data_IF_928306845844
#
_entry.id   IF_928306845844
#
_cell.length_a   1.000
_cell.length_b   1.000
_cell.length_c   1.000
_cell.angle_alpha   90.00
_cell.angle_beta   90.00
_cell.angle_gamma   90.00
#
_symmetry.space_group_name_H-M   'P 1'
#
loop_
_entity.id
_entity.type
_entity.pdbx_description
1 polymer ?
#
# COMPACT_ATOMS: atom_id res chain seq x y z
N UNK A 1 -13.85 37.46 -39.10
CA UNK A 1 -14.13 37.67 -37.23
C UNK A 1 -13.13 37.25 -36.73
N UNK A 2 -12.58 37.49 -35.56
CA UNK A 2 -11.67 36.15 -35.01
C UNK A 2 -11.98 34.99 -34.18
N UNK A 3 -11.46 34.10 -34.06
CA UNK A 3 -12.24 32.92 -33.84
C UNK A 3 -12.80 32.81 -32.09
N UNK A 4 -13.56 32.09 -31.80
CA UNK A 4 -14.00 32.25 -30.16
C UNK A 4 -12.45 31.54 -29.50
N UNK A 5 -12.63 32.38 -28.06
CA UNK A 5 -11.78 31.60 -27.12
C UNK A 5 -11.90 30.71 -27.13
N UNK A 6 -10.62 29.87 -26.35
CA UNK A 6 -10.67 28.40 -26.08
C UNK A 6 -11.55 28.12 -25.11
N UNK A 7 -12.42 27.27 -24.98
CA UNK A 7 -13.17 26.89 -24.00
C UNK A 7 -12.52 26.18 -22.75
N UNK A 8 -13.07 27.14 -21.63
CA UNK A 8 -12.07 26.82 -20.64
C UNK A 8 -13.04 25.60 -20.08
N UNK A 9 -12.01 25.04 -20.27
CA UNK A 9 -12.73 23.14 -19.40
C UNK A 9 -12.74 23.46 -17.32
N UNK A 10 -13.55 24.41 -17.74
CA UNK A 10 -13.76 25.01 -15.90
C UNK A 10 -15.57 24.36 -15.65
N UNK A 11 -15.73 23.51 -16.10
CA UNK A 11 -17.17 22.97 -15.83
C UNK A 11 -17.55 21.94 -15.63
N UNK A 12 -15.85 20.43 -15.27
CA UNK A 12 -16.77 19.16 -14.85
C UNK A 12 -16.58 19.55 -13.36
N UNK A 13 -17.99 19.24 -12.84
CA UNK A 13 -17.86 19.02 -11.54
C UNK A 13 -17.47 17.84 -11.36
N UNK A 14 -16.39 17.95 -10.37
CA UNK A 14 -16.03 17.15 -9.51
C UNK A 14 -16.53 16.71 -8.59
N UNK A 15 -17.74 15.59 -9.02
CA UNK A 15 -18.53 14.74 -7.83
C UNK A 15 -17.87 13.85 -7.82
N UNK A 16 -17.09 13.35 -6.73
CA UNK A 16 -16.70 11.89 -6.06
C UNK A 16 -18.19 11.12 -6.27
N UNK A 17 -18.66 10.10 -7.59
CA UNK A 17 -19.46 10.06 -7.47
C UNK A 17 -19.40 8.47 -5.96
N UNK A 18 -20.23 8.94 -5.20
CA UNK A 18 -20.64 8.01 -3.48
C UNK A 18 -19.58 6.22 -3.84
N UNK A 19 -17.92 7.29 -3.14
CA UNK A 19 -17.14 5.94 -3.64
C UNK A 19 -17.48 5.43 -2.44
N UNK A 20 -18.11 4.19 -1.86
CA UNK A 20 -18.07 3.16 -1.07
C UNK A 20 -17.19 3.31 0.19
N UNK A 21 -17.82 3.88 1.77
CA UNK A 21 -16.48 3.63 2.29
C UNK A 21 -15.28 2.21 2.27
N UNK A 22 -14.17 3.15 2.01
CA UNK A 22 -13.18 2.15 1.65
C UNK A 22 -12.14 2.36 2.43
N UNK A 23 -11.39 0.85 2.72
CA UNK A 23 -10.11 0.78 3.58
C UNK A 23 -8.89 0.82 2.53
N UNK A 24 -7.69 1.54 3.04
CA UNK A 24 -7.01 1.17 2.45
C UNK A 24 -5.57 0.65 3.65
N UNK A 25 -4.44 0.23 3.17
CA UNK A 25 -3.19 -0.01 3.56
C UNK A 25 -2.33 0.49 2.70
N UNK A 26 -1.48 1.55 3.17
CA UNK A 26 -0.19 2.06 2.26
C UNK A 26 1.11 2.20 2.63
N UNK A 27 2.21 2.25 1.40
CA UNK A 27 2.75 2.60 2.56
C UNK A 27 3.99 3.55 1.32
N UNK A 28 4.37 4.54 1.37
CA UNK A 28 4.67 6.04 0.85
C UNK A 28 6.08 6.56 1.32
N UNK A 29 6.87 5.91 2.07
CA UNK A 29 7.47 6.12 3.47
C UNK A 29 7.14 6.27 5.00
N UNK A 30 5.92 6.53 5.20
CA UNK A 30 5.52 6.30 6.33
C UNK A 30 4.10 5.34 6.07
N UNK A 31 3.67 4.58 6.54
CA UNK A 31 2.44 3.44 5.89
C UNK A 31 1.03 4.42 6.89
N UNK A 32 0.67 3.94 5.55
CA UNK A 32 -1.04 4.71 6.33
C UNK A 32 -1.94 3.46 6.46
N UNK A 33 -2.74 3.31 7.55
CA UNK A 33 -3.32 1.97 7.99
C UNK A 33 -5.08 3.16 8.34
N UNK A 34 -5.70 2.64 7.48
CA UNK A 34 -6.88 3.17 7.51
C UNK A 34 -6.95 5.02 7.23
N UNK A 35 -7.74 5.66 8.58
CA UNK A 35 -7.40 7.03 8.66
C UNK A 35 -5.98 7.52 9.53
N UNK A 36 -5.61 6.90 9.94
CA UNK A 36 -3.86 7.06 10.80
C UNK A 36 -2.85 7.02 10.08
N UNK A 37 -1.92 8.05 10.14
CA UNK A 37 -0.58 7.91 10.01
C UNK A 37 0.21 7.34 10.73
N UNK A 38 1.10 6.50 10.47
CA UNK A 38 1.96 5.88 11.38
C UNK A 38 3.26 5.78 10.92
N UNK A 39 4.00 7.86 11.33
CA UNK A 39 5.12 7.49 11.06
C UNK A 39 6.35 6.60 11.80
N UNK A 40 5.89 5.83 12.34
CA UNK A 40 6.64 5.01 13.12
C UNK A 40 7.41 4.33 12.25
N UNK A 41 6.63 3.56 11.09
CA UNK A 41 7.45 2.60 9.61
C UNK A 41 8.79 3.76 9.51
N UNK A 42 10.11 2.94 9.71
CA UNK A 42 11.68 3.53 9.63
C UNK A 42 11.79 3.03 8.24
N UNK A 43 11.04 1.84 7.40
CA UNK A 43 11.52 2.24 5.98
C UNK A 43 11.47 3.05 5.16
N UNK A 44 12.41 3.96 4.70
CA UNK A 44 12.25 5.33 3.59
C UNK A 44 12.55 4.59 2.35
N UNK A 45 11.62 4.09 0.99
CA UNK A 45 12.80 3.80 -0.31
C UNK A 45 13.26 4.81 -1.02
N UNK A 46 13.66 5.69 -0.38
CA UNK A 46 14.49 7.30 -0.91
C UNK A 46 15.70 6.84 -2.01
N UNK A 47 15.84 5.17 -2.41
CA UNK A 47 16.87 4.62 -3.31
C UNK A 47 16.33 3.45 -4.11
N UNK A 48 14.86 3.49 -4.37
CA UNK A 48 14.43 2.25 -5.12
C UNK A 48 15.41 2.22 -6.64
N UNK A 49 15.79 1.29 -6.81
CA UNK A 49 16.29 1.27 -8.32
C UNK A 49 15.78 0.35 -9.00
N UNK A 50 15.84 0.42 -10.63
CA UNK A 50 15.19 -0.73 -11.62
C UNK A 50 16.03 -2.07 -11.18
N UNK A 51 14.93 -2.89 -11.09
CA UNK A 51 15.08 -4.22 -10.63
C UNK A 51 14.67 -4.60 -9.11
N UNK A 52 14.41 -3.25 -8.37
CA UNK A 52 14.02 -3.28 -6.77
C UNK A 52 12.32 -3.96 -7.08
N UNK A 53 12.33 -4.94 -6.11
CA UNK A 53 11.01 -5.22 -5.92
C UNK A 53 10.63 -4.71 -4.46
N UNK A 54 9.35 -4.41 -4.32
CA UNK A 54 8.94 -4.02 -3.29
C UNK A 54 7.59 -4.19 -2.70
N UNK A 55 7.45 -5.52 -1.09
CA UNK A 55 5.83 -6.01 -1.75
C UNK A 55 5.60 -5.86 0.29
N UNK A 56 4.09 -5.30 -0.12
CA UNK A 56 3.64 -5.45 0.99
C UNK A 56 2.54 -6.59 1.22
N UNK A 57 2.72 -7.03 2.51
CA UNK A 57 2.03 -8.31 2.77
C UNK A 57 1.07 -7.71 4.38
N UNK A 58 -0.64 -7.74 4.21
CA UNK A 58 -1.48 -7.77 5.20
C UNK A 58 -1.92 -9.29 5.02
N UNK A 59 -1.72 -9.73 6.30
CA UNK A 59 -2.17 -11.24 6.99
C UNK A 59 -3.02 -11.13 7.43
N UNK A 60 -4.09 -11.90 7.68
CA UNK A 60 -5.36 -12.05 8.59
C UNK A 60 -4.97 -12.35 10.40
N UNK A 61 -4.13 -12.40 10.41
CA UNK A 61 -3.24 -12.21 11.90
C UNK A 61 -3.10 -10.97 12.46
N UNK A 62 -3.81 -9.67 11.19
CA UNK A 62 -3.51 -8.13 11.46
C UNK A 62 -2.27 -7.57 11.62
N UNK A 63 -1.19 -8.39 10.66
CA UNK A 63 -0.19 -7.84 10.64
C UNK A 63 0.32 -6.94 9.14
N UNK A 64 0.12 -5.73 8.94
CA UNK A 64 0.78 -5.11 7.40
C UNK A 64 2.44 -4.90 7.84
N UNK A 65 2.98 -5.79 6.49
CA UNK A 65 5.24 -5.95 6.30
C UNK A 65 4.96 -5.60 5.28
N UNK A 66 6.10 -4.63 5.24
CA UNK A 66 6.98 -4.30 3.99
C UNK A 66 8.15 -4.91 4.05
N UNK A 67 8.07 -5.57 2.56
CA UNK A 67 9.41 -6.26 2.25
C UNK A 67 9.99 -5.32 0.94
N UNK A 68 11.47 -5.61 0.96
CA UNK A 68 12.61 -4.95 -0.21
C UNK A 68 13.56 -6.08 -0.49
N UNK A 69 13.69 -6.39 -2.23
CA UNK A 69 14.20 -7.95 -2.31
C UNK A 69 14.12 -8.77 -1.56
N UNK A 70 12.70 -9.26 -1.14
CA UNK A 70 12.98 -10.45 -0.29
C UNK A 70 12.74 -10.43 1.49
N UNK A 71 13.31 -9.21 1.76
CA UNK A 71 13.56 -9.06 2.63
C UNK A 71 12.67 -8.31 3.80
N UNK A 72 12.54 -8.66 4.94
CA UNK A 72 11.63 -7.89 5.63
C UNK A 72 12.08 -6.34 5.99
N UNK A 73 11.93 -5.16 6.15
CA UNK A 73 12.12 -3.93 6.46
C UNK A 73 11.27 -3.28 7.49
N UNK A 74 10.19 -3.76 7.73
CA UNK A 74 9.45 -3.19 9.17
C UNK A 74 7.60 -4.14 8.90
N UNK A 75 7.00 -3.94 10.17
CA UNK A 75 6.09 -4.36 10.50
C UNK A 75 5.58 -3.68 11.29
N UNK A 76 3.71 -3.85 11.59
CA UNK A 76 3.06 -3.51 12.24
C UNK A 76 1.89 -4.17 12.59
N UNK A 77 1.91 -4.46 13.80
CA UNK A 77 0.25 -4.82 14.16
C UNK A 77 -1.03 -3.80 13.68
N UNK A 78 -1.98 -4.25 12.98
CA UNK A 78 -2.81 -3.06 12.80
C UNK A 78 -4.02 -3.67 13.51
N UNK A 79 -4.47 -2.79 14.76
CA UNK A 79 -5.42 -2.77 15.70
C UNK A 79 -7.29 -3.05 14.41
N UNK A 80 -7.02 -2.30 13.66
CA UNK A 80 -8.51 -2.01 12.75
C UNK A 80 -8.20 -2.28 11.36
N UNK A 81 -7.69 -3.93 11.35
CA UNK A 81 -8.29 -4.12 9.98
C UNK A 81 -9.24 -4.40 10.26
N UNK A 82 -10.53 -3.69 9.54
CA UNK A 82 -11.83 -4.05 9.38
C UNK A 82 -11.71 -5.70 8.81
N UNK A 83 -13.47 -5.90 9.46
CA UNK A 83 -13.55 -7.63 8.64
C UNK A 83 -13.28 -7.87 7.51
N UNK A 84 -12.63 -6.62 6.22
CA UNK A 84 -12.25 -6.28 5.18
C UNK A 84 -11.12 -7.36 4.64
N UNK A 85 -10.57 -8.43 5.38
CA UNK A 85 -9.88 -9.56 4.57
C UNK A 85 -11.29 -10.48 4.27
N UNK A 86 -12.39 -10.36 4.29
CA UNK A 86 -13.20 -11.35 3.77
C UNK A 86 -13.90 -10.35 2.44
N UNK A 87 -13.21 -9.08 2.00
CA UNK A 87 -13.59 -8.01 0.97
C UNK A 87 -12.98 -7.88 0.27
N UNK A 88 -12.97 -8.00 -1.06
CA UNK A 88 -11.94 -8.24 -2.46
C UNK A 88 -10.86 -6.61 -1.48
N UNK A 89 -10.09 -7.24 -2.12
CA UNK A 89 -8.60 -6.33 -1.71
C UNK A 89 -8.15 -6.06 -3.03
N UNK A 90 -7.85 -4.81 -3.32
CA UNK A 90 -6.85 -4.12 -4.92
C UNK A 90 -5.78 -3.88 -4.32
N UNK A 91 -4.15 -4.26 -5.22
CA UNK A 91 -3.42 -3.35 -4.86
C UNK A 91 -3.31 -2.28 -5.64
N UNK A 92 -2.68 -0.78 -5.12
CA UNK A 92 -2.50 0.17 -5.71
C UNK A 92 -1.66 0.51 -5.47
N UNK A 93 -0.88 1.36 -6.93
CA UNK A 93 0.48 1.65 -6.50
C UNK A 93 0.02 3.35 -7.48
N UNK A 94 1.25 4.41 -6.59
CA UNK A 94 1.05 5.71 -7.38
C UNK A 94 2.21 6.06 -7.53
N UNK A 95 2.22 5.98 -8.33
CA UNK A 95 3.48 6.80 -9.35
C UNK A 95 3.87 8.30 -9.24
N UNK A 96 4.93 8.47 -8.45
CA UNK A 96 5.25 9.89 -8.90
C UNK A 96 6.59 10.15 -9.11
N UNK A 97 6.75 11.87 -9.88
CA UNK A 97 7.96 12.13 -10.40
C UNK A 97 8.52 11.34 -11.59
N UNK A 98 9.59 10.93 -11.69
CA UNK A 98 10.51 10.24 -12.90
C UNK A 98 10.82 8.93 -12.89
N UNK A 99 9.53 8.28 -12.28
CA UNK A 99 9.57 6.46 -12.14
C UNK A 99 8.33 6.44 -13.61
N UNK A 100 9.51 5.52 -14.22
CA UNK A 100 8.71 5.37 -16.35
C UNK A 100 7.96 3.72 -15.77
N UNK A 101 8.17 3.09 -15.38
CA UNK A 101 7.65 1.65 -15.35
C UNK A 101 7.43 1.37 -14.34
N UNK A 102 6.03 0.11 -13.79
CA UNK A 102 5.80 -0.33 -12.32
C UNK A 102 5.55 -1.70 -12.73
N UNK A 103 5.96 -2.58 -12.33
CA UNK A 103 5.38 -3.89 -12.78
C UNK A 103 4.64 -4.24 -12.12
N UNK A 104 3.44 -5.08 -11.75
CA UNK A 104 2.60 -5.85 -10.76
C UNK A 104 2.85 -6.95 -11.38
N UNK A 105 3.58 -7.52 -10.03
CA UNK A 105 3.73 -9.67 -9.75
C UNK A 105 2.43 -9.67 -9.26
N UNK A 106 0.98 -10.15 -10.03
CA UNK A 106 -0.07 -10.84 -10.13
C UNK A 106 0.07 -12.16 -9.46
N UNK A 107 1.13 -12.49 -9.72
CA UNK A 107 1.01 -13.83 -9.00
C UNK A 107 2.11 -13.87 -8.00
N UNK A 108 2.31 -13.36 -7.42
CA UNK A 108 3.71 -12.96 -6.69
C UNK A 108 2.90 -13.66 -5.06
N UNK A 109 3.97 -14.69 -5.01
CA UNK A 109 3.62 -15.36 -3.44
C UNK A 109 4.55 -14.90 -2.66
N UNK A 110 4.36 -14.67 -1.12
CA UNK A 110 4.97 -14.29 -0.06
C UNK A 110 6.68 -15.22 0.18
N UNK A 111 7.55 -14.61 0.00
CA UNK A 111 8.95 -15.36 -0.29
C UNK A 111 8.97 -16.31 1.64
N UNK A 112 9.25 -17.57 1.36
CA UNK A 112 9.53 -18.43 2.62
C UNK A 112 9.57 -17.44 4.30
N UNK A 113 10.45 -16.93 3.66
CA UNK A 113 11.03 -15.67 4.72
C UNK A 113 10.08 -14.62 5.27
N UNK A 114 9.09 -14.50 4.74
CA UNK A 114 7.98 -13.52 4.90
C UNK A 114 7.17 -14.22 5.47
N UNK A 115 6.59 -15.70 5.22
CA UNK A 115 6.16 -16.47 5.87
C UNK A 115 6.17 -17.03 7.64
N UNK A 116 7.64 -16.87 7.13
CA UNK A 116 8.32 -17.49 8.35
C UNK A 116 8.09 -16.18 9.26
N UNK A 117 8.71 -14.77 9.36
CA UNK A 117 8.91 -13.96 9.53
C UNK A 117 7.26 -13.67 10.15
N UNK A 118 6.38 -13.62 9.59
CA UNK A 118 4.70 -13.37 10.29
C UNK A 118 4.49 -14.47 10.89
N UNK A 119 4.73 -15.55 10.68
CA UNK A 119 4.69 -16.65 11.77
C UNK A 119 5.07 -16.53 13.17
N UNK A 120 6.34 -16.35 13.11
CA UNK A 120 6.83 -16.14 14.56
C UNK A 120 6.34 -14.86 14.84
N UNK A 121 6.29 -13.59 14.70
CA UNK A 121 5.34 -12.29 15.13
C UNK A 121 4.20 -12.59 15.59
N UNK A 122 3.49 -13.46 14.70
CA UNK A 122 2.14 -14.05 15.29
C UNK A 122 2.30 -15.23 16.77
N UNK A 123 3.08 -15.93 16.85
CA UNK A 123 3.48 -16.78 17.80
C UNK A 123 4.29 -15.71 19.18
N UNK A 124 4.52 -14.34 18.80
CA UNK A 124 5.77 -13.96 19.81
C UNK A 124 4.35 -13.08 20.27
N UNK A 125 2.75 -12.78 19.78
CA UNK A 125 1.78 -12.08 20.19
C UNK A 125 0.59 -12.45 20.51
N UNK A 126 0.15 -13.84 19.96
CA UNK A 126 -0.67 -14.36 20.55
C UNK A 126 -0.81 -15.57 21.87
N UNK A 127 0.83 -15.38 22.60
CA UNK A 127 0.57 -15.64 24.12
C UNK A 127 0.76 -14.60 24.94
N UNK A 128 0.01 -13.58 24.39
CA UNK A 128 -0.40 -12.49 25.26
C UNK A 128 -2.34 -12.63 25.43
#
# INVERSE_FOLDING_TARGET
>A
PPPPPPATLSSVPHFAIDVADSWFAGYTGTARLDSTWDDSFKFYSNRLEAGDTVALLLSVQRYFMVFHNGRLKDWRFVRNVVRTLELPMFALVDVRGDTRVVTLARDAHPPDEVIRAARKVAREHDEL
#
